data_IF_343361701968
#
_entry.id   IF_343361701968
#
_cell.length_a   1.000
_cell.length_b   1.000
_cell.length_c   1.000
_cell.angle_alpha   90.00
_cell.angle_beta   90.00
_cell.angle_gamma   90.00
#
_symmetry.space_group_name_H-M   'P 1'
#
loop_
_entity.id
_entity.type
_entity.pdbx_description
1 polymer ?
#
# COMPACT_ATOMS: atom_id res chain seq x y z
N UNK A 1 1.75 -32.04 1.55
CA UNK A 1 0.89 -30.67 1.29
C UNK A 1 2.06 -29.43 0.43
N UNK A 2 1.54 -28.92 -0.75
CA UNK A 2 1.63 -28.38 -1.45
C UNK A 2 2.25 -26.31 -0.56
N UNK A 3 2.88 -26.22 -0.87
CA UNK A 3 3.60 -24.51 -0.01
C UNK A 3 3.25 -23.71 -1.43
N UNK A 4 2.64 -22.59 -1.32
CA UNK A 4 2.56 -21.24 -2.13
C UNK A 4 3.15 -20.30 -1.30
N UNK A 5 4.21 -19.96 -2.11
CA UNK A 5 5.14 -18.49 -1.60
C UNK A 5 4.63 -17.40 -2.75
N UNK A 6 4.28 -16.72 -2.25
CA UNK A 6 3.80 -14.92 -2.89
C UNK A 6 4.81 -14.34 -2.32
N UNK A 7 5.91 -13.36 -2.79
CA UNK A 7 6.78 -12.51 -2.53
C UNK A 7 6.74 -10.77 -3.80
N UNK A 8 7.12 -10.14 -2.56
CA UNK A 8 6.66 -8.72 -3.12
C UNK A 8 7.52 -7.63 -2.15
N UNK A 9 8.06 -6.40 -2.84
CA UNK A 9 8.81 -5.62 -2.21
C UNK A 9 7.81 -4.94 -1.03
N UNK A 10 6.71 -4.48 -1.00
CA UNK A 10 6.14 -2.82 -0.69
C UNK A 10 4.75 -3.71 -0.73
N UNK A 11 3.93 -3.86 1.00
CA UNK A 11 2.93 -3.83 0.73
C UNK A 11 1.94 -2.62 1.41
N UNK A 12 1.12 -1.69 0.60
CA UNK A 12 0.95 -0.57 0.75
C UNK A 12 -0.87 -0.84 1.67
N UNK A 13 -1.49 -0.69 0.91
CA UNK A 13 -2.80 -1.11 1.32
C UNK A 13 -3.42 -2.19 1.61
N UNK A 14 -2.62 -3.67 1.16
CA UNK A 14 -2.88 -4.80 0.55
C UNK A 14 -4.22 -5.22 -0.69
N UNK A 15 -4.44 -3.92 -1.44
CA UNK A 15 -5.75 -4.13 -2.08
C UNK A 15 -4.97 -4.95 -3.59
N UNK A 16 -3.85 -5.01 -3.83
CA UNK A 16 -3.33 -6.22 -5.03
C UNK A 16 -3.44 -7.15 -4.49
N UNK A 17 -2.75 -7.33 -3.90
CA UNK A 17 -2.97 -8.69 -3.34
C UNK A 17 -4.44 -9.81 -3.11
N UNK A 18 -4.78 -8.67 -2.90
CA UNK A 18 -6.49 -8.86 -2.42
C UNK A 18 -6.89 -9.34 -4.03
N UNK A 19 -7.14 -8.39 -4.84
CA UNK A 19 -7.36 -8.22 -6.11
C UNK A 19 -6.31 -9.61 -6.66
N UNK A 20 -5.25 -10.26 -6.84
CA UNK A 20 -4.65 -11.37 -6.89
C UNK A 20 -5.33 -13.05 -6.40
N UNK A 21 -5.25 -12.70 -5.18
CA UNK A 21 -5.91 -13.88 -4.47
C UNK A 21 -7.41 -14.26 -5.21
N UNK A 22 -8.15 -13.31 -5.40
CA UNK A 22 -9.51 -13.77 -6.25
C UNK A 22 -9.98 -13.48 -7.46
N UNK A 23 -8.54 -13.12 -8.25
CA UNK A 23 -8.46 -13.48 -9.77
C UNK A 23 -8.71 -14.80 -10.31
N UNK A 24 -9.16 -15.03 -11.33
CA UNK A 24 -9.61 -16.18 -12.04
C UNK A 24 -8.32 -16.29 -13.23
N UNK A 25 -7.60 -17.25 -13.11
CA UNK A 25 -6.83 -17.56 -13.77
C UNK A 25 -7.07 -18.66 -15.11
N UNK A 26 -6.72 -18.58 -15.88
CA UNK A 26 -6.73 -19.59 -16.94
C UNK A 26 -5.74 -20.65 -17.22
N UNK A 27 -6.22 -21.56 -16.83
CA UNK A 27 -5.07 -23.03 -16.47
C UNK A 27 -5.42 -24.12 -17.73
N UNK A 28 -4.44 -25.03 -18.32
CA UNK A 28 -4.02 -25.57 -19.39
C UNK A 28 -5.64 -26.56 -19.31
N UNK A 29 -5.84 -26.29 -20.48
CA UNK A 29 -7.17 -27.63 -20.85
C UNK A 29 -8.68 -26.86 -20.75
N UNK A 30 -8.55 -25.39 -20.51
CA UNK A 30 -9.61 -24.65 -20.56
C UNK A 30 -10.30 -24.46 -19.10
N UNK A 31 -10.27 -25.07 -17.82
CA UNK A 31 -10.25 -24.67 -16.71
C UNK A 31 -10.51 -23.13 -16.16
N UNK A 32 -11.04 -22.53 -15.38
CA UNK A 32 -10.31 -21.66 -14.74
C UNK A 32 -10.78 -21.69 -12.93
N UNK A 33 -9.83 -20.77 -12.25
CA UNK A 33 -9.58 -21.34 -10.98
C UNK A 33 -8.42 -19.60 -10.38
N UNK A 34 -8.70 -19.34 -9.16
CA UNK A 34 -8.19 -18.60 -8.31
C UNK A 34 -7.56 -19.09 -7.24
N UNK A 35 -6.73 -18.32 -6.60
CA UNK A 35 -5.95 -19.08 -5.42
C UNK A 35 -7.04 -19.06 -4.38
N UNK A 36 -7.81 -18.56 -4.22
CA UNK A 36 -9.38 -18.79 -2.88
C UNK A 36 -9.68 -19.88 -3.36
N UNK A 37 -10.73 -20.03 -4.59
CA UNK A 37 -11.22 -21.03 -4.30
C UNK A 37 -9.82 -22.30 -4.78
N UNK A 38 -8.76 -22.43 -4.94
CA UNK A 38 -7.61 -23.47 -4.76
C UNK A 38 -7.22 -23.91 -3.22
N UNK A 39 -7.63 -22.63 -2.28
CA UNK A 39 -7.44 -22.56 -0.68
C UNK A 39 -8.56 -23.38 -0.31
N UNK A 40 -10.06 -23.20 -0.47
CA UNK A 40 -11.02 -24.22 -0.27
C UNK A 40 -11.08 -25.87 -0.90
N UNK A 41 -10.57 -26.26 -1.76
CA UNK A 41 -10.31 -26.85 -2.62
C UNK A 41 -9.27 -28.10 -2.48
N UNK A 42 -7.84 -27.39 -1.32
CA UNK A 42 -6.93 -28.53 -1.60
C UNK A 42 -6.13 -28.17 0.24
N UNK A 43 -5.34 -28.69 0.73
CA UNK A 43 -4.54 -28.91 1.93
C UNK A 43 -3.35 -28.14 1.63
N UNK A 44 -3.26 -26.88 0.73
CA UNK A 44 -2.31 -26.17 0.39
C UNK A 44 -2.04 -24.94 1.37
N UNK A 45 -0.68 -24.53 1.55
CA UNK A 45 -0.34 -23.61 2.62
C UNK A 45 0.60 -22.57 1.82
N UNK A 46 -0.16 -21.34 2.47
CA UNK A 46 -0.06 -20.15 1.85
C UNK A 46 0.47 -19.15 2.48
N UNK A 47 1.80 -18.53 1.88
CA UNK A 47 2.44 -17.74 2.53
C UNK A 47 2.97 -16.34 1.44
N UNK A 48 2.95 -15.24 2.45
CA UNK A 48 3.23 -14.11 1.88
C UNK A 48 4.67 -13.46 2.04
N UNK A 49 5.67 -13.29 1.68
CA UNK A 49 7.09 -12.57 2.47
C UNK A 49 6.75 -11.37 1.59
N UNK A 50 7.04 -10.40 2.82
CA UNK A 50 6.87 -9.37 2.17
C UNK A 50 8.29 -8.52 2.68
N UNK A 51 9.12 -7.22 2.16
CA UNK A 51 10.15 -6.59 2.64
C UNK A 51 9.77 -5.77 3.69
N UNK A 52 9.01 -4.77 2.95
CA UNK A 52 7.98 -4.41 3.66
C UNK A 52 6.39 -4.20 3.76
N UNK A 53 5.65 -3.94 5.05
CA UNK A 53 4.18 -4.01 4.64
C UNK A 53 3.33 -2.60 5.57
N UNK A 54 3.16 -1.75 5.58
CA UNK A 54 1.71 -1.60 6.31
C UNK A 54 1.15 -2.55 7.60
N UNK A 55 0.51 -1.90 8.79
CA UNK A 55 0.03 -2.33 9.75
C UNK A 55 -1.14 -2.53 8.88
N UNK A 56 -1.65 -1.10 8.62
CA UNK A 56 -3.37 -1.03 7.33
C UNK A 56 -3.42 -2.39 6.67
N UNK A 57 -2.61 -2.41 5.48
CA UNK A 57 -2.00 -3.69 4.36
C UNK A 57 -2.16 -4.86 5.34
N UNK A 58 -1.62 -5.06 6.49
CA UNK A 58 -1.11 -6.77 7.16
C UNK A 58 -2.56 -6.77 7.78
N UNK A 59 -3.30 -5.81 8.27
CA UNK A 59 -4.66 -6.54 8.92
C UNK A 59 -5.56 -6.55 7.93
N UNK A 60 -5.52 -5.54 6.78
CA UNK A 60 -7.04 -5.64 5.86
C UNK A 60 -6.71 -7.25 4.86
N UNK A 61 -5.52 -7.67 4.75
CA UNK A 61 -5.12 -9.08 4.47
C UNK A 61 -5.84 -10.28 5.24
N UNK A 62 -5.29 -9.79 6.45
CA UNK A 62 -5.98 -11.08 7.24
C UNK A 62 -7.18 -10.81 6.99
N UNK A 63 -7.76 -9.93 7.13
CA UNK A 63 -9.36 -9.88 7.53
C UNK A 63 -9.77 -10.56 5.96
N UNK A 64 -9.42 -10.21 4.96
CA UNK A 64 -10.18 -10.70 3.63
C UNK A 64 -9.92 -11.92 3.44
N UNK A 65 -8.39 -12.54 3.41
CA UNK A 65 -7.80 -13.83 3.83
C UNK A 65 -6.85 -14.22 4.30
N UNK A 66 -7.52 -14.42 5.63
CA UNK A 66 -6.84 -15.43 6.67
C UNK A 66 -6.18 -16.58 6.36
N UNK A 67 -6.42 -17.03 5.48
CA UNK A 67 -5.84 -18.90 4.97
C UNK A 67 -4.07 -18.10 4.60
N UNK A 68 -3.69 -17.40 4.19
CA UNK A 68 -2.67 -16.48 4.00
C UNK A 68 -1.52 -15.88 5.29
N UNK A 69 -0.66 -16.91 5.52
CA UNK A 69 0.58 -16.27 6.08
C UNK A 69 1.28 -14.86 5.47
N UNK A 70 1.34 -13.89 6.73
CA UNK A 70 1.84 -12.97 6.10
C UNK A 70 3.22 -12.87 6.66
N UNK A 71 4.67 -12.73 6.09
CA UNK A 71 5.56 -13.23 6.86
C UNK A 71 6.33 -12.06 6.46
N UNK A 72 6.40 -10.36 7.00
CA UNK A 72 6.58 -9.46 6.84
C UNK A 72 8.46 -8.86 7.35
N UNK A 73 8.96 -8.65 6.71
CA UNK A 73 10.62 -7.73 6.82
C UNK A 73 10.63 -6.73 7.99
N UNK A 74 9.52 -6.02 7.81
CA UNK A 74 9.18 -4.69 8.63
C UNK A 74 7.61 -4.85 8.91
N UNK A 75 6.99 -4.06 9.57
CA UNK A 75 5.59 -3.30 9.83
C UNK A 75 6.12 -1.94 9.93
N UNK A 76 5.33 -1.53 8.96
CA UNK A 76 5.29 -0.06 9.26
C UNK A 76 3.66 0.96 9.95
N UNK A 77 3.71 1.07 10.79
CA UNK A 77 2.94 1.27 11.62
C UNK A 77 2.44 2.49 11.40
N UNK A 78 1.24 3.06 11.07
CA UNK A 78 0.46 4.12 10.91
C UNK A 78 0.75 5.68 11.33
N UNK A 79 1.66 5.67 12.40
CA UNK A 79 2.29 6.99 12.84
C UNK A 79 3.41 7.36 12.08
N UNK A 80 3.96 6.20 10.94
CA UNK A 80 5.10 6.86 10.36
C UNK A 80 4.16 7.46 8.53
N UNK A 81 2.74 7.65 8.62
CA UNK A 81 2.34 8.60 7.87
C UNK A 81 2.47 10.32 8.39
N UNK A 82 2.93 10.66 6.99
CA UNK A 82 2.78 11.82 7.59
C UNK A 82 1.74 12.78 7.66
N UNK A 83 0.27 12.04 7.74
CA UNK A 83 -0.81 13.13 7.65
C UNK A 83 -1.00 12.28 9.41
N UNK A 84 -0.07 11.39 9.97
CA UNK A 84 -1.78 11.11 11.12
C UNK A 84 -0.88 12.38 12.96
N UNK A 85 -1.83 12.56 13.15
CA UNK A 85 -1.40 13.11 14.57
C UNK A 85 -0.44 12.73 15.57
N UNK A 86 -0.54 11.79 15.46
CA UNK A 86 0.70 11.13 16.29
C UNK A 86 1.70 10.52 15.38
N UNK A 87 2.09 11.58 13.93
CA UNK A 87 3.52 11.52 13.51
C UNK A 87 4.51 11.12 13.76
N UNK A 88 5.38 10.41 14.22
CA UNK A 88 7.05 10.12 13.83
C UNK A 88 7.85 11.19 12.87
N UNK A 89 7.36 11.21 11.70
CA UNK A 89 7.96 12.49 11.03
C UNK A 89 8.25 13.76 10.94
N UNK A 90 7.23 14.22 11.87
CA UNK A 90 7.55 15.66 12.19
C UNK A 90 8.08 15.74 13.80
N UNK A 91 8.90 16.78 14.03
CA UNK A 91 8.93 17.63 15.33
C UNK A 91 7.63 17.77 15.75
N UNK A 92 7.83 17.45 17.27
CA UNK A 92 6.57 17.48 17.76
C UNK A 92 5.67 18.95 18.12
N UNK A 93 6.80 19.33 18.18
CA UNK A 93 6.46 21.10 18.24
C UNK A 93 6.14 21.48 16.77
N UNK A 94 6.01 21.30 15.81
CA UNK A 94 5.54 21.61 13.80
C UNK A 94 4.50 20.71 13.36
N UNK A 95 4.55 19.49 14.27
CA UNK A 95 3.48 18.41 13.75
C UNK A 95 2.08 18.95 13.19
N UNK A 96 0.94 19.33 13.81
CA UNK A 96 0.25 20.09 12.93
C UNK A 96 0.24 20.76 11.94
N UNK A 97 0.98 22.11 12.45
CA UNK A 97 1.49 22.95 11.15
C UNK A 97 2.20 21.80 9.87
N UNK A 98 2.99 20.89 9.77
CA UNK A 98 3.67 20.62 9.30
C UNK A 98 2.22 19.23 8.29
N UNK A 99 1.89 18.41 9.12
CA UNK A 99 0.59 18.15 8.83
C UNK A 99 -0.40 18.94 7.51
N UNK A 100 -0.80 20.17 8.34
CA UNK A 100 -1.86 21.28 7.56
C UNK A 100 -0.72 21.92 6.59
N UNK A 101 0.77 21.73 6.37
CA UNK A 101 1.09 22.36 4.74
C UNK A 101 1.07 20.94 3.87
N UNK A 102 1.31 19.57 4.50
CA UNK A 102 1.55 18.96 3.24
C UNK A 102 -0.43 18.70 2.89
N UNK A 103 -1.37 18.99 3.36
CA UNK A 103 -2.46 18.99 3.52
C UNK A 103 -2.90 20.55 2.00
N UNK A 104 -2.19 21.26 2.59
CA UNK A 104 -2.25 22.38 1.40
C UNK A 104 -1.73 22.77 0.22
N UNK A 105 -0.74 21.84 0.33
CA UNK A 105 0.27 21.36 -0.81
C UNK A 105 -0.31 20.72 -1.97
N UNK A 106 -0.66 19.15 -1.45
CA UNK A 106 -1.24 18.30 -2.12
C UNK A 106 -3.17 18.59 -2.72
N UNK A 107 -3.79 19.76 -1.95
CA UNK A 107 -4.69 20.19 -2.62
C UNK A 107 -4.59 21.05 -3.67
N UNK A 108 -3.30 21.98 -3.96
CA UNK A 108 -2.50 22.83 -4.84
C UNK A 108 -2.38 22.16 -5.83
N UNK A 109 -1.59 20.86 -5.87
CA UNK A 109 -1.73 19.54 -6.81
C UNK A 109 -2.56 19.25 -7.73
N UNK A 110 -3.55 19.38 -7.34
CA UNK A 110 -5.16 18.76 -7.52
C UNK A 110 -5.27 17.42 -6.80
N UNK A 111 -4.61 17.26 -5.72
CA UNK A 111 -4.95 16.30 -4.91
C UNK A 111 -6.08 16.68 -3.86
N UNK A 112 -7.62 16.71 -4.61
CA UNK A 112 -8.47 17.30 -3.41
C UNK A 112 -8.95 16.24 -2.57
N UNK A 113 -9.41 15.28 -3.04
CA UNK A 113 -9.85 14.29 -2.50
C UNK A 113 -9.64 14.05 -0.84
N UNK A 114 -10.66 13.45 -0.27
CA UNK A 114 -11.06 12.59 1.28
C UNK A 114 -11.46 11.38 1.41
N UNK A 115 -11.40 10.16 0.30
CA UNK A 115 -12.03 9.13 -0.04
C UNK A 115 -11.20 7.89 0.31
N UNK A 116 -9.71 8.17 0.21
CA UNK A 116 -8.49 7.18 0.18
C UNK A 116 -8.07 6.77 -1.68
N UNK A 117 -9.09 7.76 -2.47
CA UNK A 117 -8.60 7.06 -4.13
C UNK A 117 -7.37 7.72 -4.45
N UNK A 118 -6.63 7.58 -5.45
CA UNK A 118 -5.74 7.96 -5.93
C UNK A 118 -5.60 9.35 -6.31
N UNK A 119 -6.53 10.21 -6.07
CA UNK A 119 -6.86 11.92 -5.71
C UNK A 119 -6.92 12.25 -4.08
N UNK A 120 -6.92 11.38 -3.69
CA UNK A 120 -6.51 11.76 -2.35
C UNK A 120 -4.88 12.45 -1.86
N UNK A 121 -5.18 13.40 -1.31
CA UNK A 121 -3.95 14.34 -0.99
C UNK A 121 -3.13 13.34 0.17
N UNK A 122 -3.78 12.30 0.99
CA UNK A 122 -2.93 11.68 1.86
C UNK A 122 -2.17 10.36 0.48
N UNK A 123 -2.30 10.46 -0.74
CA UNK A 123 -2.02 9.21 -0.92
C UNK A 123 -3.03 7.57 -1.10
N UNK A 124 -2.58 6.81 -1.77
CA UNK A 124 -3.63 5.94 -2.07
C UNK A 124 -3.86 5.48 -0.66
N UNK A 125 -5.05 5.16 0.08
CA UNK A 125 -5.92 4.23 0.91
C UNK A 125 -5.38 5.44 2.11
N UNK A 126 -5.11 6.58 1.76
CA UNK A 126 -5.40 7.71 3.03
C UNK A 126 -3.42 7.45 4.33
N UNK A 127 -2.63 6.37 3.14
CA UNK A 127 -1.42 5.98 3.65
C UNK A 127 -0.45 6.94 4.16
N UNK A 128 -0.43 8.23 3.43
CA UNK A 128 -0.06 9.36 3.59
C UNK A 128 2.09 8.98 4.02
N UNK A 129 2.13 7.91 3.07
CA UNK A 129 3.94 7.63 3.51
C UNK A 129 5.04 8.75 3.05
N UNK A 130 6.27 8.49 3.34
CA UNK A 130 7.12 8.77 2.86
C UNK A 130 8.44 8.26 2.50
N UNK A 131 8.06 7.12 1.91
CA UNK A 131 9.19 6.21 1.25
C UNK A 131 9.11 5.19 -0.19
N UNK A 132 10.44 5.74 -0.34
CA UNK A 132 10.91 5.72 -1.60
C UNK A 132 11.44 4.49 -1.78
N UNK A 133 11.50 3.67 -2.51
CA UNK A 133 12.52 2.47 -3.16
C UNK A 133 13.67 2.78 -4.06
N UNK A 134 14.45 1.87 -5.00
CA UNK A 134 15.46 2.72 -5.38
C UNK A 134 15.17 2.96 -7.09
N UNK A 135 13.85 1.95 -7.51
CA UNK A 135 13.00 2.15 -8.54
C UNK A 135 11.79 2.92 -8.61
N UNK A 136 11.06 3.18 -6.97
CA UNK A 136 9.79 4.32 -7.69
C UNK A 136 9.60 4.56 -6.24
N UNK A 137 8.68 5.52 -6.37
CA UNK A 137 7.98 5.70 -5.13
C UNK A 137 6.29 5.19 -5.16
N UNK A 138 5.59 4.49 -4.31
CA UNK A 138 4.62 3.91 -4.39
C UNK A 138 3.33 5.41 -4.14
N UNK A 139 2.33 4.63 -4.67
CA UNK A 139 1.26 6.01 -4.72
C UNK A 139 0.73 6.07 -3.45
N UNK A 140 1.05 5.32 -2.53
CA UNK A 140 0.16 5.09 -1.05
C UNK A 140 1.55 6.60 0.11
N UNK A 141 2.22 7.31 -0.93
CA UNK A 141 3.17 8.21 -0.65
C UNK A 141 2.24 9.29 -0.94
N UNK A 142 2.94 10.50 0.01
CA UNK A 142 1.98 11.72 -0.42
C UNK A 142 2.34 11.96 -1.58
N UNK A 143 1.41 12.88 -2.74
CA UNK A 143 1.57 13.04 -4.25
C UNK A 143 2.97 14.01 -4.39
N UNK A 144 3.29 15.10 -3.08
CA UNK A 144 4.23 16.06 -3.03
C UNK A 144 5.53 14.84 -3.62
N UNK A 145 5.58 14.19 -3.93
CA UNK A 145 6.74 13.20 -3.70
C UNK A 145 6.98 13.05 -5.38
N UNK A 146 5.70 12.53 -6.27
CA UNK A 146 6.19 12.18 -7.35
C UNK A 146 5.33 12.76 -8.17
N UNK A 147 4.28 13.57 -7.99
CA UNK A 147 3.06 14.27 -9.07
C UNK A 147 4.25 15.30 -9.84
N UNK A 148 3.51 15.58 -11.14
CA UNK A 148 4.24 16.78 -11.81
C UNK A 148 2.90 17.47 -12.48
N UNK A 149 2.31 17.56 -11.90
CA UNK A 149 0.56 18.19 -11.58
C UNK A 149 1.02 19.69 -11.26
N UNK A 150 0.03 20.76 -12.15
CA UNK A 150 0.33 22.31 -11.59
C UNK A 150 1.47 22.69 -11.89
N UNK A 151 2.64 22.17 -12.62
CA UNK A 151 3.76 22.76 -12.77
C UNK A 151 4.68 22.34 -11.63
N UNK A 152 4.43 21.14 -11.03
CA UNK A 152 5.26 20.88 -9.89
C UNK A 152 6.30 19.70 -10.57
N UNK A 153 7.77 20.32 -9.38
CA UNK A 153 8.71 19.07 -10.28
C UNK A 153 8.95 18.54 -8.90
N UNK A 154 8.53 16.93 -9.04
CA UNK A 154 8.52 15.88 -8.27
C UNK A 154 9.63 15.85 -7.62
N UNK A 155 9.98 15.58 -6.18
CA UNK A 155 11.10 15.11 -5.33
C UNK A 155 11.86 14.37 -5.72
N UNK A 156 11.18 13.27 -6.23
CA UNK A 156 11.39 11.61 -6.87
C UNK A 156 11.15 11.66 -8.02
N UNK A 157 12.19 11.24 -9.00
CA UNK A 157 11.30 10.99 -10.61
C UNK A 157 10.48 9.55 -9.73
N UNK A 158 9.48 9.07 -10.46
CA UNK A 158 9.19 7.85 -11.20
C UNK A 158 10.18 7.76 -12.45
N UNK A 159 10.54 6.13 -12.11
CA UNK A 159 11.08 5.95 -13.47
C UNK A 159 9.74 5.29 -14.34
#
# INVERSE_FOLDING_TARGET
MPRLLFVDDFVGSGEQFVRTWQREYDLPGGARNSFEALAELSPATFFYCNAMTTDYGLKRINRFIPEVTVSAGNIIPDRYSLADPASLLWPKAIRADGIALVEAIGRRLGYGADDGSEQDWRGFHKLGLALAFQHSVPDANLPIFFTDRNGWRPLVQRL
#
